data_IF_126839999570
#
_entry.id   IF_126839999570
#
_cell.length_a   1.000
_cell.length_b   1.000
_cell.length_c   1.000
_cell.angle_alpha   90.00
_cell.angle_beta   90.00
_cell.angle_gamma   90.00
#
_symmetry.space_group_name_H-M   'P 1'
#
loop_
_entity.id
_entity.type
_entity.pdbx_description
1 polymer ?
#
# COMPACT_ATOMS: atom_id res chain seq x y z
N UNK A 1 2.59 -24.16 7.15
CA UNK A 1 3.22 -22.63 7.50
C UNK A 1 2.70 -21.69 7.39
N UNK A 2 2.44 -20.47 8.52
CA UNK A 2 1.67 -19.67 8.42
C UNK A 2 2.55 -18.34 7.80
N UNK A 3 1.55 -17.13 7.35
CA UNK A 3 2.32 -16.13 6.27
C UNK A 3 3.27 -15.62 6.75
N UNK A 4 3.46 -15.37 8.51
CA UNK A 4 4.51 -14.93 8.95
C UNK A 4 5.76 -15.96 9.28
N UNK A 5 5.74 -16.84 9.30
CA UNK A 5 6.63 -17.88 9.25
C UNK A 5 7.38 -18.14 7.80
N UNK A 6 6.71 -17.86 6.45
CA UNK A 6 7.06 -17.58 5.45
C UNK A 6 7.70 -16.68 5.60
N UNK A 7 7.39 -15.52 5.25
CA UNK A 7 8.09 -14.35 5.48
C UNK A 7 9.25 -14.23 5.82
N UNK A 8 9.39 -14.81 6.98
CA UNK A 8 10.69 -14.89 8.01
C UNK A 8 11.63 -16.23 7.07
N UNK A 9 11.41 -17.23 6.70
CA UNK A 9 11.93 -17.85 6.19
C UNK A 9 12.86 -17.27 4.35
N UNK A 10 11.90 -16.13 3.76
CA UNK A 10 12.30 -15.43 2.72
C UNK A 10 13.13 -14.21 2.75
N UNK A 11 12.98 -13.60 3.74
CA UNK A 11 13.75 -12.11 4.24
C UNK A 11 14.92 -12.23 4.19
N UNK A 12 15.65 -13.01 4.60
CA UNK A 12 17.45 -13.28 4.62
C UNK A 12 17.34 -13.10 3.02
N UNK A 13 16.88 -13.81 2.23
CA UNK A 13 17.04 -13.42 0.71
C UNK A 13 16.53 -12.30 -0.25
N UNK A 14 16.20 -11.34 0.96
CA UNK A 14 15.45 -10.02 0.49
C UNK A 14 16.52 -8.78 1.01
N UNK A 15 17.71 -9.32 1.60
CA UNK A 15 18.60 -8.21 1.92
C UNK A 15 19.96 -8.98 1.67
N UNK A 16 20.16 -7.28 1.44
CA UNK A 16 21.72 -7.92 0.89
C UNK A 16 22.75 -6.45 1.47
N UNK A 17 24.26 -7.01 1.72
CA UNK A 17 25.23 -6.37 2.20
C UNK A 17 26.23 -6.34 1.47
N UNK A 18 27.28 -5.01 1.32
CA UNK A 18 28.21 -5.01 0.49
C UNK A 18 29.20 -6.48 1.64
N UNK A 19 30.70 -6.31 1.20
CA UNK A 19 31.50 -7.28 1.41
C UNK A 19 32.09 -6.27 2.81
N UNK A 20 31.97 -5.34 3.22
CA UNK A 20 32.09 -4.34 4.70
C UNK A 20 31.17 -4.31 5.18
N UNK A 21 29.94 -5.27 5.10
CA UNK A 21 28.83 -5.38 6.03
C UNK A 21 28.08 -4.31 5.66
N UNK A 22 27.95 -3.34 4.78
CA UNK A 22 27.17 -2.14 4.79
C UNK A 22 25.43 -2.42 3.97
N UNK A 23 24.69 -2.46 4.74
CA UNK A 23 23.29 -3.02 4.37
C UNK A 23 23.05 -1.63 3.24
N UNK A 24 22.66 -2.62 1.91
CA UNK A 24 22.81 -1.46 0.78
C UNK A 24 20.86 -2.08 0.52
N UNK A 25 20.89 -3.35 0.98
CA UNK A 25 18.95 -3.45 0.57
C UNK A 25 18.56 -4.11 1.70
N UNK A 26 17.07 -3.69 2.61
CA UNK A 26 16.47 -4.50 3.21
C UNK A 26 15.08 -4.68 3.21
N UNK A 27 14.71 -5.39 3.28
CA UNK A 27 13.23 -5.93 3.55
C UNK A 27 12.66 -4.85 4.27
N UNK A 28 11.52 -3.99 4.36
CA UNK A 28 10.95 -3.18 5.14
C UNK A 28 9.30 -3.04 5.18
N UNK A 29 8.79 -2.09 5.95
CA UNK A 29 7.52 -2.04 6.20
C UNK A 29 7.47 -0.68 5.92
N UNK A 30 6.89 0.14 4.54
CA UNK A 30 6.77 1.18 4.07
C UNK A 30 5.02 1.64 4.40
N UNK A 31 5.00 3.00 4.28
CA UNK A 31 3.62 3.73 4.31
C UNK A 31 4.08 4.84 3.68
N UNK A 32 3.35 5.17 2.58
CA UNK A 32 3.80 6.60 1.92
C UNK A 32 2.48 6.97 1.17
N UNK A 33 2.35 8.10 1.84
CA UNK A 33 1.04 9.35 1.70
C UNK A 33 1.38 10.17 0.72
N UNK A 34 0.79 10.67 0.15
CA UNK A 34 0.44 11.91 -0.97
C UNK A 34 -0.81 12.80 -0.26
N UNK A 35 -0.05 14.16 -0.54
CA UNK A 35 -0.92 15.21 0.11
C UNK A 35 -1.41 16.47 0.02
N UNK A 36 -2.01 17.28 -0.44
CA UNK A 36 -2.16 18.91 -1.20
C UNK A 36 -1.85 19.24 -0.11
N UNK A 37 -1.19 20.88 -0.32
CA UNK A 37 -1.10 22.14 0.41
C UNK A 37 0.20 22.07 1.47
N UNK A 38 1.06 20.94 0.73
CA UNK A 38 1.98 20.89 2.22
C UNK A 38 3.42 22.33 2.10
N UNK A 39 3.27 23.05 1.34
CA UNK A 39 3.55 24.23 2.05
C UNK A 39 2.54 25.33 2.97
N UNK A 40 1.92 25.14 3.20
CA UNK A 40 1.13 25.65 3.88
C UNK A 40 1.36 25.37 5.17
N UNK A 41 1.38 26.46 6.21
CA UNK A 41 1.81 26.38 7.80
C UNK A 41 0.97 25.47 8.66
N UNK A 42 -0.22 25.20 8.35
CA UNK A 42 -0.70 24.12 8.83
C UNK A 42 -0.41 22.79 8.58
N UNK A 43 -0.09 22.38 7.32
CA UNK A 43 0.41 21.37 6.83
C UNK A 43 1.55 21.26 7.35
N UNK A 44 2.82 22.14 7.43
CA UNK A 44 4.21 22.11 7.68
C UNK A 44 4.13 21.75 9.00
N UNK A 45 3.23 22.30 10.36
CA UNK A 45 2.86 21.82 11.60
C UNK A 45 2.55 20.35 11.90
N UNK A 46 1.77 20.04 11.11
CA UNK A 46 0.69 18.78 11.03
C UNK A 46 2.27 17.85 10.39
N UNK A 47 2.51 18.10 9.94
CA UNK A 47 3.96 17.14 9.24
C UNK A 47 5.21 16.91 10.61
N UNK A 48 5.26 18.30 10.89
CA UNK A 48 6.30 17.90 12.02
C UNK A 48 5.78 17.28 13.28
N UNK A 49 4.62 17.58 13.36
CA UNK A 49 4.31 16.53 14.73
C UNK A 49 4.25 14.85 14.65
N UNK A 50 4.35 14.76 13.02
CA UNK A 50 4.90 13.19 12.78
C UNK A 50 6.29 12.69 13.30
N UNK A 51 6.76 13.66 12.60
CA UNK A 51 8.59 13.87 12.79
C UNK A 51 8.85 14.07 14.51
N UNK A 52 7.83 14.26 15.35
CA UNK A 52 8.08 14.51 16.62
C UNK A 52 7.81 13.13 16.96
N UNK A 53 5.99 12.66 17.29
CA UNK A 53 6.12 11.30 17.61
C UNK A 53 6.77 10.36 17.31
N UNK A 54 7.32 10.30 15.72
CA UNK A 54 8.34 8.83 14.94
C UNK A 54 9.63 8.96 16.04
N UNK A 55 10.26 10.21 16.99
CA UNK A 55 11.54 10.38 17.09
C UNK A 55 11.12 10.47 18.33
N UNK A 56 10.53 9.98 19.14
CA UNK A 56 9.80 9.75 20.26
C UNK A 56 9.41 8.53 20.40
N UNK A 57 8.89 7.47 19.59
CA UNK A 57 8.87 6.41 19.74
C UNK A 57 10.04 5.32 18.98
N UNK A 58 10.96 5.81 18.39
CA UNK A 58 11.91 5.34 17.59
C UNK A 58 13.23 6.12 17.82
N UNK A 59 13.22 6.83 18.37
CA UNK A 59 14.50 7.71 18.21
C UNK A 59 15.94 7.15 19.24
N UNK A 60 15.80 5.63 19.69
CA UNK A 60 16.70 5.16 20.08
C UNK A 60 17.54 4.78 18.99
N UNK A 61 16.80 3.89 17.82
CA UNK A 61 17.26 3.52 16.51
C UNK A 61 17.68 4.72 15.33
N UNK A 62 17.77 5.86 15.94
CA UNK A 62 17.84 7.18 14.71
C UNK A 62 19.20 7.18 14.57
N UNK A 63 19.95 7.54 13.75
CA UNK A 63 21.32 7.75 13.70
C UNK A 63 21.69 8.81 12.94
N UNK A 64 21.42 8.70 11.63
CA UNK A 64 21.03 9.97 10.76
C UNK A 64 19.51 11.27 10.55
N UNK A 65 20.27 12.20 9.54
CA UNK A 65 19.02 12.88 9.36
C UNK A 65 19.26 13.42 7.88
N UNK A 66 18.76 13.93 6.83
CA UNK A 66 19.40 14.62 5.55
C UNK A 66 18.08 16.05 5.51
N UNK A 67 18.97 17.12 5.45
CA UNK A 67 18.52 18.15 5.16
C UNK A 67 19.09 19.40 4.50
N UNK A 68 18.99 19.59 2.93
CA UNK A 68 20.22 20.05 2.34
C UNK A 68 21.64 18.86 2.09
N UNK A 69 22.10 18.36 3.08
CA UNK A 69 23.20 17.33 3.41
C UNK A 69 22.61 16.33 3.80
N UNK A 70 23.03 14.94 4.37
CA UNK A 70 23.22 13.66 5.14
C UNK A 70 24.49 14.20 6.59
N UNK A 71 23.98 14.12 7.50
CA UNK A 71 24.46 14.56 8.44
C UNK A 71 23.88 13.56 10.31
N UNK A 72 24.51 13.69 11.30
CA UNK A 72 24.04 13.52 12.19
C UNK A 72 22.96 13.90 12.48
N UNK A 73 22.09 12.95 13.18
CA UNK A 73 20.93 13.47 14.24
C UNK A 73 21.29 13.58 15.11
N UNK A 74 20.88 15.07 16.04
CA UNK A 74 20.80 15.61 17.42
C UNK A 74 20.21 15.87 17.83
N UNK A 75 19.12 16.26 19.24
CA UNK A 75 18.42 16.41 19.28
C UNK A 75 18.45 17.94 18.91
N UNK A 76 19.23 18.74 19.23
CA UNK A 76 19.80 20.30 18.59
C UNK A 76 19.04 20.38 17.20
N UNK A 77 19.88 19.73 16.36
CA UNK A 77 19.77 19.30 14.66
C UNK A 77 18.25 19.17 14.50
N UNK A 78 17.13 18.17 15.35
CA UNK A 78 16.55 18.12 15.03
C UNK A 78 15.21 18.76 15.47
N UNK A 79 15.24 20.12 16.27
CA UNK A 79 14.94 21.07 16.97
C UNK A 79 14.87 22.28 15.62
N UNK A 80 16.09 22.45 15.48
CA UNK A 80 16.44 23.19 14.24
C UNK A 80 16.24 23.22 13.21
N UNK A 81 16.22 22.24 12.21
CA UNK A 81 15.42 21.68 11.28
C UNK A 81 13.47 21.96 11.21
N UNK A 82 13.33 21.25 12.24
CA UNK A 82 11.55 21.78 12.75
C UNK A 82 11.56 22.93 12.54
N UNK A 83 12.42 23.95 13.01
CA UNK A 83 12.54 25.57 13.18
C UNK A 83 12.24 26.26 11.79
N UNK A 84 13.65 26.00 11.44
CA UNK A 84 13.96 26.13 9.16
C UNK A 84 12.88 25.62 8.68
N UNK A 85 12.03 24.41 8.65
CA UNK A 85 10.85 24.24 7.83
C UNK A 85 9.26 24.78 8.33
N UNK A 86 8.77 25.37 9.63
CA UNK A 86 7.90 25.85 9.76
C UNK A 86 7.88 27.40 9.48
N UNK A 87 9.33 28.20 9.58
CA UNK A 87 9.75 29.53 8.91
C UNK A 87 9.73 29.41 7.47
N UNK A 88 10.43 28.72 6.76
CA UNK A 88 10.08 28.50 5.49
C UNK A 88 8.86 29.41 4.49
N UNK A 89 8.49 29.40 3.46
CA UNK A 89 7.59 30.09 3.13
C UNK A 89 7.22 29.34 1.90
N UNK A 90 5.84 29.94 1.71
CA UNK A 90 5.08 28.88 0.59
C UNK A 90 5.21 28.15 -0.47
N UNK A 91 6.74 28.80 -1.21
CA UNK A 91 7.34 28.70 -2.35
C UNK A 91 8.46 28.30 -2.34
N UNK A 92 9.21 27.95 -1.24
CA UNK A 92 10.29 27.04 -0.39
C UNK A 92 10.20 25.55 -0.42
N UNK A 93 10.71 24.94 -0.44
CA UNK A 93 11.15 23.50 -0.81
C UNK A 93 11.84 22.93 0.65
N UNK A 94 11.18 21.93 1.46
CA UNK A 94 11.68 21.21 2.49
C UNK A 94 11.78 20.09 2.14
N UNK A 95 12.99 19.28 1.96
CA UNK A 95 13.30 18.18 2.11
C UNK A 95 13.77 17.47 3.33
N UNK A 96 13.40 16.56 4.20
CA UNK A 96 13.45 16.03 5.07
C UNK A 96 13.23 14.78 5.80
N UNK A 97 14.47 14.09 5.71
CA UNK A 97 14.79 12.82 6.12
C UNK A 97 15.34 12.70 7.75
N UNK A 98 14.56 11.64 8.73
CA UNK A 98 15.28 10.92 9.94
C UNK A 98 15.25 9.76 9.98
N UNK A 99 16.74 8.65 9.95
CA UNK A 99 17.47 7.74 9.81
C UNK A 99 17.51 6.61 10.62
N UNK A 100 17.66 5.70 10.74
CA UNK A 100 18.92 4.70 11.67
C UNK A 100 19.93 4.52 10.97
N UNK A 101 20.05 4.95 9.33
CA UNK A 101 21.38 4.68 8.42
C UNK A 101 22.37 5.65 9.21
N UNK A 102 23.69 5.17 9.45
CA UNK A 102 24.71 6.12 9.79
C UNK A 102 25.10 6.93 8.67
N UNK A 103 25.07 6.40 7.49
CA UNK A 103 25.05 7.30 6.74
C UNK A 103 24.44 7.08 5.11
N UNK A 104 24.42 8.09 4.06
CA UNK A 104 23.73 8.02 3.22
C UNK A 104 23.48 6.43 1.98
N UNK A 105 24.44 5.81 2.33
CA UNK A 105 24.79 4.49 1.56
C UNK A 105 24.64 3.32 2.18
N UNK A 106 23.93 3.57 3.58
CA UNK A 106 23.11 2.61 4.17
C UNK A 106 21.42 2.81 4.12
N UNK A 107 21.24 1.50 3.69
CA UNK A 107 19.94 1.03 3.99
C UNK A 107 19.04 1.29 4.82
N UNK A 108 18.15 2.09 5.49
CA UNK A 108 17.93 2.23 6.69
C UNK A 108 16.58 1.08 7.27
N UNK A 109 16.48 0.44 8.51
CA UNK A 109 15.51 0.07 9.19
C UNK A 109 14.15 0.86 9.72
N UNK A 110 14.83 2.35 10.43
CA UNK A 110 13.62 3.30 10.76
C UNK A 110 13.80 4.30 9.94
N UNK A 111 12.96 4.80 9.32
CA UNK A 111 12.89 5.90 8.87
C UNK A 111 11.58 6.87 8.81
N UNK A 112 11.78 8.32 8.86
CA UNK A 112 10.71 9.06 8.43
C UNK A 112 11.21 10.20 7.51
N UNK A 113 10.70 10.25 6.13
CA UNK A 113 10.49 11.55 5.34
C UNK A 113 9.47 11.93 4.83
N UNK A 114 10.24 13.45 3.96
CA UNK A 114 8.84 14.37 3.91
C UNK A 114 9.52 15.24 2.46
N UNK A 115 8.77 15.68 1.91
CA UNK A 115 8.82 16.52 1.01
C UNK A 115 7.67 17.42 0.54
N UNK A 116 7.71 18.96 0.67
CA UNK A 116 6.79 19.44 0.00
C UNK A 116 6.36 20.23 -1.22
N UNK A 117 5.14 20.40 -1.86
CA UNK A 117 4.69 20.63 -2.69
C UNK A 117 5.35 22.39 -2.92
N UNK A 118 4.67 23.44 -3.92
CA UNK A 118 5.12 24.70 -4.23
C UNK A 118 3.19 25.09 -4.01
N UNK A 119 3.24 26.35 -3.49
CA UNK A 119 2.10 27.25 -3.52
C UNK A 119 1.67 27.50 -5.22
N UNK A 120 2.86 27.95 -5.82
CA UNK A 120 2.86 28.49 -7.21
C UNK A 120 2.47 26.86 -8.16
N UNK A 121 2.33 26.13 -7.63
CA UNK A 121 1.91 25.05 -8.53
C UNK A 121 0.45 24.42 -8.14
N UNK A 122 -0.08 25.00 -7.07
CA UNK A 122 -1.69 25.10 -6.70
C UNK A 122 -1.68 23.56 -6.62
N UNK A 123 -2.58 22.64 -7.42
CA UNK A 123 -3.16 21.51 -7.10
C UNK A 123 -2.28 20.57 -8.39
N UNK A 124 -1.46 21.18 -8.99
CA UNK A 124 -1.07 20.34 -9.75
C UNK A 124 0.85 19.39 -9.82
N UNK A 125 0.47 19.82 -8.23
CA UNK A 125 2.20 18.52 -7.70
C UNK A 125 1.60 18.11 -5.96
N UNK A 126 1.69 16.73 -5.79
CA UNK A 126 1.59 16.79 -3.57
C UNK A 126 2.69 16.83 -3.34
N UNK A 127 2.51 16.69 -2.28
CA UNK A 127 3.32 16.64 -1.03
C UNK A 127 3.59 15.42 -0.68
N UNK A 128 4.89 14.55 0.08
CA UNK A 128 4.69 13.20 0.52
C UNK A 128 5.27 12.92 1.61
N UNK A 129 4.39 11.79 2.41
CA UNK A 129 5.50 11.83 3.56
C UNK A 129 5.44 9.84 3.47
N UNK A 130 6.37 9.57 4.03
CA UNK A 130 7.18 8.43 3.62
C UNK A 130 7.36 7.85 5.13
N UNK A 131 6.80 6.77 5.97
CA UNK A 131 7.24 6.13 6.72
C UNK A 131 8.22 4.35 6.36
N UNK A 132 9.36 3.93 7.24
CA UNK A 132 9.71 2.90 6.80
C UNK A 132 10.13 2.06 8.50
N UNK A 133 9.59 0.83 8.64
CA UNK A 133 9.82 0.02 9.88
C UNK A 133 10.61 -0.89 9.20
N UNK A 134 10.94 -1.47 9.88
CA UNK A 134 11.76 -2.95 9.92
C UNK A 134 10.84 -4.00 9.88
N UNK A 135 10.55 -4.64 8.38
CA UNK A 135 9.55 -6.11 8.50
C UNK A 135 9.16 -7.00 9.83
N UNK A 136 10.17 -6.92 10.87
CA UNK A 136 10.20 -7.88 12.06
C UNK A 136 9.58 -6.92 12.77
N UNK A 137 9.14 -6.06 12.73
CA UNK A 137 7.95 -5.10 13.69
C UNK A 137 6.47 -5.99 13.67
N UNK A 138 6.32 -7.07 12.60
CA UNK A 138 5.28 -7.34 12.84
C UNK A 138 5.21 -8.68 13.55
N UNK A 139 6.36 -9.41 13.87
CA UNK A 139 6.73 -10.15 15.42
C UNK A 139 6.23 -9.79 16.51
N UNK A 140 6.22 -8.35 16.85
CA UNK A 140 5.53 -7.96 18.04
C UNK A 140 4.64 -8.70 18.43
N UNK A 141 3.93 -8.99 19.37
CA UNK A 141 2.39 -9.29 19.68
C UNK A 141 1.33 -8.15 19.06
N UNK A 142 1.46 -6.91 19.00
CA UNK A 142 0.84 -6.24 18.55
C UNK A 142 1.34 -5.13 17.63
N UNK A 143 2.35 -5.70 16.84
CA UNK A 143 2.82 -5.02 15.39
C UNK A 143 2.07 -5.00 14.30
N UNK A 144 1.40 -5.56 13.92
CA UNK A 144 0.31 -5.58 13.02
C UNK A 144 -0.75 -4.06 13.32
N UNK A 145 -1.37 -4.13 14.86
CA UNK A 145 -2.18 -3.22 15.23
C UNK A 145 -1.22 -1.68 15.52
N UNK A 146 -0.32 -1.94 15.98
CA UNK A 146 0.16 -0.40 15.64
C UNK A 146 1.15 0.20 14.58
N UNK A 147 1.19 -0.54 13.58
CA UNK A 147 1.57 -0.29 12.09
C UNK A 147 0.20 0.29 11.63
N UNK A 148 -1.03 0.11 12.12
CA UNK A 148 -2.50 0.43 11.59
C UNK A 148 -2.62 1.57 11.82
N UNK A 149 -2.14 1.95 13.48
CA UNK A 149 -2.71 3.16 14.10
C UNK A 149 -1.45 4.15 13.57
N UNK A 150 -0.03 3.99 13.27
CA UNK A 150 0.65 4.27 12.79
C UNK A 150 0.43 5.10 11.47
N UNK A 151 -0.23 4.39 10.62
CA UNK A 151 -0.96 4.28 9.10
C UNK A 151 -2.30 5.44 8.98
N UNK A 152 -3.01 5.27 10.27
CA UNK A 152 -4.11 6.05 10.27
C UNK A 152 -4.29 7.50 10.61
N UNK A 153 -3.08 7.52 11.68
CA UNK A 153 -2.54 8.51 12.11
C UNK A 153 -1.22 10.06 11.46
N UNK A 154 -0.80 9.21 10.59
CA UNK A 154 -0.47 10.02 9.37
C UNK A 154 -1.09 10.54 8.32
N UNK A 155 -2.07 9.88 8.00
CA UNK A 155 -3.34 10.03 7.46
C UNK A 155 -4.36 11.02 7.66
N UNK A 156 -4.45 11.25 8.81
CA UNK A 156 -5.18 12.10 9.60
C UNK A 156 -4.31 13.17 9.77
N UNK A 157 -3.02 13.54 9.90
CA UNK A 157 -2.21 14.12 9.72
C UNK A 157 -1.93 15.06 8.88
N UNK A 158 -1.85 14.30 7.64
CA UNK A 158 -1.63 14.95 6.28
C UNK A 158 -2.58 15.36 5.50
N UNK A 159 -3.91 14.48 6.06
CA UNK A 159 -4.95 14.86 5.27
C UNK A 159 -4.86 13.79 3.80
N UNK A 160 -4.15 12.71 3.86
CA UNK A 160 -3.86 11.81 2.99
C UNK A 160 -4.83 11.58 1.71
N UNK A 161 -4.33 11.89 0.01
CA UNK A 161 -5.73 12.04 -0.69
C UNK A 161 -5.50 10.18 -1.69
N UNK A 162 -3.89 9.68 -1.10
CA UNK A 162 -3.91 8.58 -1.57
C UNK A 162 -2.71 7.93 -0.88
N UNK A 163 -2.17 6.90 -1.06
CA UNK A 163 -1.01 6.09 -0.34
C UNK A 163 -1.29 4.96 -0.74
N UNK A 164 -0.36 4.11 -0.33
CA UNK A 164 0.17 2.80 0.01
C UNK A 164 0.87 2.06 1.25
N UNK A 165 0.49 1.39 1.73
CA UNK A 165 1.73 0.61 2.82
C UNK A 165 1.51 -1.04 2.73
N UNK A 166 2.77 -1.90 3.17
CA UNK A 166 3.17 -2.86 2.47
C UNK A 166 4.77 -3.18 2.56
N UNK A 167 5.08 -4.48 2.23
CA UNK A 167 6.28 -4.88 2.15
C UNK A 167 7.14 -4.25 0.98
N UNK A 168 8.33 -3.92 1.27
CA UNK A 168 9.45 -3.01 0.04
C UNK A 168 10.50 -3.35 0.21
N UNK A 169 11.21 -3.02 -0.58
CA UNK A 169 13.32 -2.88 -0.77
C UNK A 169 13.41 -2.04 -0.36
N UNK A 170 14.00 -1.30 0.74
CA UNK A 170 14.46 -0.37 1.41
C UNK A 170 15.66 -0.32 0.75
N UNK A 171 15.66 0.72 0.35
CA UNK A 171 17.50 1.36 -0.37
C UNK A 171 18.17 2.25 0.09
N UNK A 172 19.34 2.51 0.13
CA UNK A 172 19.71 4.02 0.76
C UNK A 172 19.06 4.91 0.11
N UNK A 173 19.74 6.41 0.40
CA UNK A 173 19.35 7.56 0.03
C UNK A 173 20.02 7.38 -1.11
N UNK A 174 21.45 6.74 -1.52
CA UNK A 174 21.86 6.65 -3.14
C UNK A 174 21.23 5.45 -3.94
N UNK A 175 19.69 5.76 -3.97
CA UNK A 175 19.04 4.25 -3.93
C UNK A 175 19.58 4.13 -5.88
N UNK A 176 20.32 5.15 -6.55
CA UNK A 176 20.52 4.61 -7.90
C UNK A 176 20.91 3.64 -8.64
N UNK A 177 21.86 3.92 -7.30
CA UNK A 177 22.99 2.16 -7.85
C UNK A 177 22.35 0.78 -6.85
N UNK A 178 20.97 0.92 -6.96
CA UNK A 178 20.49 0.00 -6.46
C UNK A 178 19.15 -0.59 -6.64
N UNK A 179 18.62 0.44 -7.37
CA UNK A 179 17.65 0.30 -8.34
C UNK A 179 17.44 -1.02 -9.08
N UNK A 180 18.52 -1.47 -9.63
CA UNK A 180 18.32 -2.77 -10.33
C UNK A 180 18.36 -4.16 -9.40
N UNK A 181 18.65 -3.72 -8.19
CA UNK A 181 18.41 -5.03 -7.20
C UNK A 181 16.75 -4.97 -7.16
N UNK A 182 16.04 -3.77 -6.74
CA UNK A 182 14.57 -3.61 -6.33
C UNK A 182 13.73 -3.96 -7.45
N UNK A 183 14.04 -3.65 -8.89
CA UNK A 183 13.60 -4.40 -10.02
C UNK A 183 13.79 -5.48 -10.21
N UNK A 184 15.12 -6.46 -9.61
CA UNK A 184 15.26 -8.07 -9.79
C UNK A 184 13.97 -8.44 -8.91
N UNK A 185 14.29 -7.89 -7.47
CA UNK A 185 13.10 -8.32 -6.25
C UNK A 185 11.97 -8.72 -6.72
N UNK A 186 11.17 -7.39 -7.17
CA UNK A 186 10.25 -6.74 -7.93
C UNK A 186 9.56 -7.82 -8.50
N UNK A 187 10.34 -8.30 -9.65
CA UNK A 187 10.49 -9.56 -10.43
C UNK A 187 9.79 -11.13 -9.78
N UNK A 188 10.60 -11.35 -8.72
CA UNK A 188 10.12 -12.47 -8.31
C UNK A 188 9.27 -12.20 -7.02
N UNK A 189 8.69 -11.24 -6.67
CA UNK A 189 7.79 -11.03 -5.56
C UNK A 189 6.63 -9.96 -5.82
N UNK A 190 5.68 -10.14 -6.41
CA UNK A 190 4.61 -9.28 -6.68
C UNK A 190 4.27 -8.43 -5.69
N UNK A 191 4.03 -8.95 -4.54
CA UNK A 191 3.69 -8.16 -3.39
C UNK A 191 5.27 -7.19 -2.73
N UNK A 192 6.02 -6.87 -3.42
CA UNK A 192 6.81 -5.82 -2.99
C UNK A 192 6.56 -4.60 -3.92
N UNK A 193 6.45 -3.76 -2.94
CA UNK A 193 6.13 -1.99 -3.54
C UNK A 193 7.60 -1.78 -4.28
N UNK A 194 7.73 -1.03 -4.98
CA UNK A 194 8.86 -0.41 -5.92
C UNK A 194 8.56 1.00 -5.70
N UNK A 195 9.29 1.92 -4.64
CA UNK A 195 8.66 2.57 -3.78
C UNK A 195 10.77 3.67 -3.70
N UNK A 196 11.45 3.24 -4.51
CA UNK A 196 12.82 4.18 -4.48
C UNK A 196 12.29 5.37 -5.31
N UNK A 197 11.83 5.71 -6.27
CA UNK A 197 11.12 7.11 -6.93
C UNK A 197 10.01 7.81 -6.53
N UNK A 198 9.36 7.84 -4.68
CA UNK A 198 8.59 8.48 -4.69
C UNK A 198 8.17 9.78 -4.83
N UNK A 199 9.33 10.47 -5.35
CA UNK A 199 9.35 11.93 -5.56
C UNK A 199 8.34 12.27 -6.99
N UNK A 200 9.04 11.22 -8.01
CA UNK A 200 8.58 11.13 -9.40
C UNK A 200 6.83 11.20 -9.34
N UNK A 201 6.36 10.23 -8.50
CA UNK A 201 5.02 10.23 -8.04
C UNK A 201 4.33 11.29 -7.70
N UNK A 202 4.73 12.29 -7.34
CA UNK A 202 3.50 13.43 -6.87
C UNK A 202 2.76 14.32 -8.15
N UNK A 203 3.10 13.92 -9.58
CA UNK A 203 3.02 14.79 -10.38
C UNK A 203 2.32 13.60 -11.25
N UNK A 204 2.61 12.14 -10.98
CA UNK A 204 1.99 11.13 -11.91
C UNK A 204 0.88 10.70 -11.27
N UNK A 205 0.18 10.40 -10.11
CA UNK A 205 -0.78 10.31 -9.43
C UNK A 205 -1.37 11.04 -9.03
N UNK A 206 -1.47 12.82 -9.56
CA UNK A 206 -2.36 13.27 -9.20
C UNK A 206 -3.81 13.32 -8.99
N UNK A 207 -3.93 12.11 -10.35
CA UNK A 207 -5.92 11.65 -10.60
C UNK A 207 -6.11 10.21 -10.51
N UNK A 208 -4.80 9.53 -9.84
CA UNK A 208 -4.82 7.72 -9.79
C UNK A 208 -4.55 7.94 -8.73
N UNK A 209 -4.77 6.22 -8.30
CA UNK A 209 -3.70 5.49 -6.99
C UNK A 209 -2.58 5.07 -8.05
N UNK A 210 -1.58 4.59 -7.37
CA UNK A 210 -0.47 4.07 -7.64
C UNK A 210 -0.86 2.34 -8.04
N UNK A 211 -1.62 1.81 -7.03
CA UNK A 211 -2.17 0.75 -7.05
C UNK A 211 -2.47 -0.08 -6.03
N UNK A 212 -2.65 -1.77 -5.86
CA UNK A 212 -2.68 -2.31 -4.56
C UNK A 212 -1.87 -2.97 -3.45
N UNK A 213 -2.02 -2.42 -2.71
CA UNK A 213 -1.02 -3.02 -1.92
C UNK A 213 -1.57 -3.92 -0.03
N UNK A 214 -0.83 -4.35 0.87
CA UNK A 214 -0.80 -4.83 1.61
C UNK A 214 -2.31 -3.73 2.57
N UNK A 215 -1.50 -2.42 2.57
CA UNK A 215 -2.49 -1.61 3.07
C UNK A 215 -2.94 -0.35 1.78
N UNK A 216 -4.30 -0.35 1.11
CA UNK A 216 -4.35 0.83 0.25
C UNK A 216 -4.81 2.18 0.90
N UNK A 217 -4.85 2.89 0.51
CA UNK A 217 -5.20 4.66 1.30
C UNK A 217 -5.96 4.98 0.18
N UNK A 218 -7.14 5.40 0.02
CA UNK A 218 -8.00 5.84 -0.74
C UNK A 218 -9.05 6.75 0.01
N UNK A 219 -8.30 8.36 -0.36
CA UNK A 219 -9.03 9.51 -0.18
C UNK A 219 -10.32 9.83 -0.33
N UNK A 220 -11.14 11.04 -0.23
CA UNK A 220 -12.40 11.41 -0.14
C UNK A 220 -12.93 11.25 -1.94
N UNK A 221 -12.31 11.92 -2.52
CA UNK A 221 -12.26 12.32 -4.23
C UNK A 221 -12.17 10.67 -4.79
N UNK A 222 -11.38 9.73 -4.28
CA UNK A 222 -11.51 8.68 -5.00
C UNK A 222 -12.24 7.78 -4.63
N UNK A 223 -12.87 7.83 -3.57
CA UNK A 223 -14.04 7.20 -3.03
C UNK A 223 -15.21 7.57 -3.62
N UNK A 224 -15.53 8.73 -3.96
CA UNK A 224 -16.86 9.45 -4.46
C UNK A 224 -17.00 9.00 -5.89
N UNK A 225 -16.01 8.55 -6.87
CA UNK A 225 -15.61 7.92 -7.72
C UNK A 225 -16.32 6.45 -7.98
N UNK A 226 -16.61 6.11 -6.69
CA UNK A 226 -16.64 4.06 -6.51
C UNK A 226 -17.69 4.13 -5.69
N UNK A 227 -18.77 5.19 -5.60
CA UNK A 227 -20.41 5.57 -4.93
C UNK A 227 -19.90 5.55 -3.31
N UNK A 228 -18.88 6.46 -3.22
CA UNK A 228 -18.58 7.00 -2.04
C UNK A 228 -17.95 5.85 -0.80
N UNK A 229 -17.57 6.31 0.56
CA UNK A 229 -17.34 5.26 1.34
C UNK A 229 -18.30 3.73 1.67
N UNK A 230 -19.26 4.08 1.49
CA UNK A 230 -20.68 2.93 1.66
C UNK A 230 -20.60 1.83 0.55
N UNK A 231 -20.37 2.60 -1.11
CA UNK A 231 -20.31 1.44 -2.47
C UNK A 231 -18.89 0.90 -2.24
N UNK A 232 -17.71 1.63 -1.99
CA UNK A 232 -16.45 0.86 -1.47
C UNK A 232 -16.59 -0.43 -0.55
N UNK A 233 -17.65 -0.17 0.58
CA UNK A 233 -17.84 -0.95 1.71
C UNK A 233 -18.22 -2.09 1.05
N UNK A 234 -19.35 -1.86 0.13
CA UNK A 234 -20.41 -3.03 -0.15
C UNK A 234 -19.78 -3.69 -1.58
N UNK A 235 -18.45 -2.86 -2.13
CA UNK A 235 -17.83 -3.63 -3.33
C UNK A 235 -16.94 -4.62 -2.40
N UNK A 236 -16.46 -4.49 -1.26
CA UNK A 236 -16.05 -5.62 -0.72
C UNK A 236 -16.64 -6.42 0.79
N UNK A 237 -18.06 -6.34 1.22
CA UNK A 237 -18.27 -6.81 1.87
C UNK A 237 -18.67 -8.24 2.43
N UNK A 238 -18.67 -8.73 1.26
CA UNK A 238 -18.34 -10.94 0.99
C UNK A 238 -16.89 -10.56 1.39
N UNK A 239 -16.14 -10.26 1.46
CA UNK A 239 -14.54 -10.56 1.65
C UNK A 239 -14.09 -9.94 3.53
N UNK A 240 -14.40 -11.20 4.32
CA UNK A 240 -14.02 -11.44 5.74
C UNK A 240 -12.74 -11.64 6.19
N UNK A 241 -11.50 -11.59 5.13
CA UNK A 241 -10.21 -11.25 5.26
C UNK A 241 -10.01 -9.78 4.66
N UNK A 242 -10.66 -9.10 4.35
CA UNK A 242 -10.47 -7.27 3.68
C UNK A 242 -11.07 -6.70 5.16
N UNK A 243 -10.14 -5.35 5.48
CA UNK A 243 -10.81 -4.98 6.87
C UNK A 243 -10.70 -3.14 5.84
N UNK A 244 -11.81 -2.71 6.46
CA UNK A 244 -11.69 -1.38 6.05
C UNK A 244 -11.83 -0.31 7.33
N UNK A 245 -10.87 0.78 7.53
CA UNK A 245 -10.78 1.57 8.41
C UNK A 245 -10.92 2.95 7.84
N UNK A 246 -11.49 3.96 8.64
CA UNK A 246 -11.66 5.19 8.64
C UNK A 246 -10.65 6.08 8.93
N UNK A 247 -10.51 7.11 8.24
CA UNK A 247 -9.45 7.85 8.86
C UNK A 247 -10.59 9.58 8.09
N UNK A 248 -10.06 10.43 8.71
CA UNK A 248 -10.94 11.91 8.09
C UNK A 248 -10.89 12.58 6.94
N UNK A 249 -9.73 11.70 5.89
CA UNK A 249 -9.68 11.97 4.75
C UNK A 249 -10.26 11.02 3.60
N UNK A 250 -10.46 9.91 4.22
CA UNK A 250 -11.19 8.66 3.41
C UNK A 250 -11.44 7.46 4.06
N UNK A 251 -11.06 6.39 3.10
CA UNK A 251 -11.07 4.92 3.86
C UNK A 251 -9.30 4.05 3.80
N UNK A 252 -9.13 3.43 4.25
CA UNK A 252 -7.54 2.75 4.09
C UNK A 252 -8.27 1.09 4.05
N UNK A 253 -8.03 0.16 3.22
CA UNK A 253 -8.09 -0.75 2.82
C UNK A 253 -7.46 -1.89 3.12
N UNK A 254 -7.38 -3.03 4.47
CA UNK A 254 -6.29 -3.84 4.53
C UNK A 254 -6.71 -4.84 3.97
N UNK A 255 -5.57 -5.32 3.08
CA UNK A 255 -5.61 -6.37 2.16
C UNK A 255 -5.41 -7.92 2.71
N UNK A 256 -5.91 -8.54 3.41
CA UNK A 256 -5.22 -9.59 4.67
C UNK A 256 -5.24 -9.26 5.42
N UNK A 257 -4.86 -9.89 6.89
CA UNK A 257 -4.22 -10.18 8.17
C UNK A 257 -2.83 -9.32 8.34
N UNK A 258 -1.84 -9.74 7.11
CA UNK A 258 -0.22 -10.11 7.40
C UNK A 258 -0.27 -9.54 5.51
N UNK A 259 0.82 -8.77 5.84
CA UNK A 259 1.46 -8.33 3.81
C UNK A 259 1.99 -9.99 3.59
N UNK A 260 1.33 -9.91 2.04
CA UNK A 260 2.08 -10.94 1.66
C UNK A 260 3.35 -10.99 0.49
N UNK A 261 4.39 -11.41 0.11
CA UNK A 261 5.08 -11.40 -0.98
C UNK A 261 4.59 -11.43 -2.21
N UNK A 262 3.86 -12.60 -2.09
CA UNK A 262 3.64 -13.24 -3.37
C UNK A 262 4.46 -13.64 -4.31
N UNK A 263 5.67 -14.77 -4.00
CA UNK A 263 6.46 -15.02 -5.70
C UNK A 263 5.76 -15.62 -6.34
N UNK A 264 6.48 -15.05 -7.37
CA UNK A 264 6.04 -15.72 -8.86
C UNK A 264 5.50 -17.17 -9.62
N UNK A 265 6.27 -17.79 -8.65
CA UNK A 265 5.70 -19.15 -8.91
C UNK A 265 4.39 -19.85 -8.33
N UNK A 266 4.23 -18.92 -7.74
CA UNK A 266 3.32 -19.32 -6.53
C UNK A 266 1.59 -18.47 -7.08
N UNK A 267 0.35 -19.18 -6.80
CA UNK A 267 -0.30 -18.25 -6.98
C UNK A 267 -0.86 -17.10 -6.16
N UNK A 268 -1.15 -15.75 -7.05
CA UNK A 268 -1.16 -13.92 -6.54
C UNK A 268 -2.00 -14.31 -5.11
N UNK A 269 -1.61 -13.37 -4.33
CA UNK A 269 -2.35 -13.11 -3.17
C UNK A 269 -4.04 -12.50 -3.61
N UNK A 270 -4.64 -13.52 -2.54
CA UNK A 270 -6.01 -13.66 -3.32
C UNK A 270 -6.91 -12.16 -2.81
N UNK A 271 -6.39 -11.83 -1.41
CA UNK A 271 -7.07 -10.61 -1.17
C UNK A 271 -6.29 -8.89 -1.90
N UNK A 272 -4.90 -9.01 -2.45
CA UNK A 272 -4.82 -8.26 -3.40
C UNK A 272 -5.22 -7.63 -4.89
N UNK A 273 -5.55 -9.34 -5.38
CA UNK A 273 -6.23 -9.45 -6.49
C UNK A 273 -7.93 -8.59 -6.15
N UNK A 274 -8.12 -9.00 -4.78
CA UNK A 274 -9.55 -8.72 -5.11
C UNK A 274 -9.87 -7.27 -4.81
N UNK A 275 -8.71 -6.61 -3.74
CA UNK A 275 -9.34 -5.02 -3.49
C UNK A 275 -8.47 -4.43 -5.25
N UNK A 276 -7.76 -4.99 -6.25
CA UNK A 276 -7.08 -4.81 -6.85
C UNK A 276 -8.45 -4.93 -8.22
N UNK A 277 -9.65 -5.95 -8.19
CA UNK A 277 -10.37 -5.58 -9.19
C UNK A 277 -11.31 -4.57 -8.79
N UNK A 278 -12.01 -4.14 -7.61
CA UNK A 278 -12.53 -2.62 -7.25
C UNK A 278 -11.58 -1.40 -7.32
N UNK A 279 -10.35 -1.49 -7.17
CA UNK A 279 -9.69 -0.17 -7.49
C UNK A 279 -9.55 -0.06 -8.85
N UNK A 280 -9.03 -1.34 -9.36
CA UNK A 280 -8.45 -1.34 -10.84
C UNK A 280 -8.46 0.45 -11.59
N UNK A 281 -10.07 0.84 -11.34
CA UNK A 281 -10.13 1.90 -12.72
C UNK A 281 -9.79 3.23 -11.74
N UNK A 282 -8.81 3.58 -10.51
CA UNK A 282 -8.62 4.20 -10.71
C UNK A 282 -7.41 4.31 -10.84
N UNK A 283 -6.36 3.25 -11.17
CA UNK A 283 -5.20 3.73 -11.22
C UNK A 283 -4.43 4.21 -12.49
N UNK A 284 -3.57 4.37 -12.46
CA UNK A 284 -3.01 5.20 -13.69
C UNK A 284 -2.56 3.89 -15.09
N UNK A 285 -3.44 4.18 -16.23
CA UNK A 285 -3.23 3.33 -17.46
C UNK A 285 -2.38 3.52 -17.95
N UNK A 286 -1.73 4.34 -17.76
CA UNK A 286 -0.44 4.70 -18.90
C UNK A 286 0.34 5.10 -17.81
N UNK A 287 1.10 4.33 -16.69
CA UNK A 287 2.20 5.07 -16.08
C UNK A 287 3.45 5.58 -16.65
N UNK A 288 4.21 6.10 -15.82
CA UNK A 288 5.40 6.75 -16.28
C UNK A 288 6.21 5.53 -15.71
N UNK A 289 7.30 5.56 -16.15
CA UNK A 289 8.50 4.13 -15.61
C UNK A 289 8.93 4.86 -14.49
N UNK A 290 8.68 3.16 -13.60
CA UNK A 290 8.70 3.55 -12.50
C UNK A 290 10.47 3.74 -11.67
N UNK A 291 11.34 3.77 -12.68
CA UNK A 291 12.77 4.06 -12.63
C UNK A 291 13.32 4.85 -13.61
N UNK A 292 14.04 5.81 -13.27
CA UNK A 292 15.36 5.90 -14.25
C UNK A 292 16.34 5.17 -14.77
N UNK A 293 16.99 5.53 -16.02
CA UNK A 293 17.96 5.08 -16.20
C UNK A 293 19.53 4.86 -14.91
N UNK A 294 19.52 3.95 -14.97
CA UNK A 294 20.64 3.18 -13.66
C UNK A 294 21.86 2.42 -14.26
N UNK A 295 23.12 3.22 -14.65
CA UNK A 295 24.57 2.54 -14.77
C UNK A 295 24.79 1.01 -14.27
N UNK A 296 23.91 0.44 -13.56
CA UNK A 296 24.47 -0.19 -12.47
C UNK A 296 23.52 -1.96 -12.95
N UNK A 297 22.55 -1.60 -13.87
CA UNK A 297 21.98 -2.61 -14.45
C UNK A 297 20.52 -2.35 -14.80
N UNK A 298 20.07 -3.57 -15.31
CA UNK A 298 18.73 -3.36 -15.66
C UNK A 298 17.48 -2.82 -14.67
N UNK A 299 16.58 -2.04 -15.52
CA UNK A 299 15.71 -1.43 -14.48
C UNK A 299 14.21 -1.38 -15.11
N UNK A 300 13.41 -1.04 -14.29
CA UNK A 300 11.98 -0.58 -14.66
C UNK A 300 12.02 -0.07 -16.16
N UNK A 301 11.49 -0.61 -17.31
CA UNK A 301 11.26 -0.13 -18.28
C UNK A 301 9.55 0.01 -18.65
N UNK A 302 9.26 1.19 -19.54
CA UNK A 302 7.79 1.01 -19.99
C UNK A 302 7.16 0.16 -20.06
N UNK A 303 7.36 -1.09 -20.45
CA UNK A 303 6.86 -2.25 -20.58
C UNK A 303 7.15 -3.26 -19.31
N UNK A 304 7.88 -2.76 -18.76
CA UNK A 304 8.02 -4.14 -17.51
C UNK A 304 7.35 -3.14 -16.10
N UNK A 305 7.18 -1.69 -16.28
CA UNK A 305 6.28 -0.69 -15.29
C UNK A 305 4.89 -1.15 -15.37
N UNK A 306 4.30 -0.82 -16.59
CA UNK A 306 2.68 -1.01 -17.16
C UNK A 306 2.76 -2.65 -16.81
N UNK A 307 2.95 -3.72 -16.82
CA UNK A 307 3.59 -5.55 -16.21
C UNK A 307 3.55 -4.99 -14.84
N UNK A 308 4.09 -4.29 -13.84
CA UNK A 308 4.21 -4.37 -12.49
C UNK A 308 2.59 -3.45 -12.24
N UNK A 309 2.68 -2.29 -12.56
CA UNK A 309 1.37 -1.93 -12.46
C UNK A 309 -0.33 -3.07 -12.41
N UNK A 310 -0.10 -3.79 -13.68
CA UNK A 310 -1.00 -4.48 -14.32
C UNK A 310 -1.12 -6.45 -13.07
N UNK A 311 0.14 -6.24 -12.16
CA UNK A 311 0.67 -7.54 -11.23
C UNK A 311 -0.88 -8.11 -10.49
N UNK A 312 -1.94 -7.53 -10.52
CA UNK A 312 -2.77 -8.28 -9.83
C UNK A 312 -4.47 -8.26 -10.47
N UNK A 313 -3.52 -7.91 -11.83
CA UNK A 313 -4.62 -8.00 -12.72
C UNK A 313 -5.36 -9.55 -12.99
N UNK A 314 -6.26 -9.82 -13.13
CA UNK A 314 -6.77 -11.36 -13.56
C UNK A 314 -7.83 -10.77 -14.69
N UNK A 315 -7.48 -11.98 -16.39
CA UNK A 315 -8.47 -11.54 -17.25
C UNK A 315 -9.95 -11.54 -16.65
N UNK A 316 -10.87 -10.76 -17.05
CA UNK A 316 -12.29 -10.42 -16.36
C UNK A 316 -12.94 -11.93 -17.27
N UNK A 317 -12.17 -12.60 -18.18
CA UNK A 317 -12.70 -13.72 -19.12
C UNK A 317 -12.85 -14.50 -18.56
N UNK A 318 -11.97 -14.71 -17.05
CA UNK A 318 -12.06 -15.60 -15.97
C UNK A 318 -13.18 -15.20 -15.27
N UNK A 319 -13.39 -14.49 -14.83
CA UNK A 319 -14.82 -14.01 -13.95
C UNK A 319 -16.15 -14.55 -14.62
N UNK A 320 -16.12 -15.52 -15.02
CA UNK A 320 -17.45 -16.19 -15.33
C UNK A 320 -17.68 -16.97 -13.89
N UNK A 321 -18.56 -15.52 -12.85
CA UNK A 321 -19.29 -15.79 -11.86
C UNK A 321 -20.50 -16.25 -12.51
N UNK A 322 -20.83 -17.11 -11.94
CA UNK A 322 -21.84 -17.86 -12.54
C UNK A 322 -23.41 -16.56 -12.20
N UNK A 323 -24.28 -16.04 -12.72
CA UNK A 323 -25.29 -15.32 -12.63
C UNK A 323 -25.94 -15.45 -11.70
N UNK A 324 -27.03 -15.22 -10.53
CA UNK A 324 -27.60 -15.44 -9.48
C UNK A 324 -28.93 -16.12 -10.47
N UNK A 325 -29.17 -17.49 -9.89
CA UNK A 325 -30.15 -18.20 -10.59
C UNK A 325 -31.35 -18.22 -9.66
N UNK A 326 -32.34 -18.08 -10.19
CA UNK A 326 -33.93 -18.32 -9.56
C UNK A 326 -34.39 -19.75 -9.26
N UNK A 327 -34.91 -19.88 -7.51
CA UNK A 327 -35.24 -21.25 -7.53
C UNK A 327 -36.13 -22.21 -8.26
N UNK A 328 -36.50 -23.22 -8.87
CA UNK A 328 -36.70 -24.09 -9.93
C UNK A 328 -35.76 -23.94 -11.30
N UNK A 329 -34.82 -23.30 -11.48
CA UNK A 329 -34.12 -22.93 -12.34
C UNK A 329 -32.66 -23.81 -12.52
N UNK A 330 -32.38 -24.72 -13.41
CA UNK A 330 -30.75 -25.72 -13.23
C UNK A 330 -29.95 -24.85 -12.77
N UNK A 331 -28.70 -26.02 -12.27
CA UNK A 331 -27.76 -24.99 -11.78
C UNK A 331 -26.81 -24.26 -12.76
N UNK A 332 -26.27 -23.64 -12.94
CA UNK A 332 -24.98 -23.24 -14.19
C UNK A 332 -23.69 -23.28 -14.13
N UNK A 333 -23.30 -23.75 -12.81
CA UNK A 333 -21.80 -24.13 -12.41
C UNK A 333 -21.95 -25.13 -11.25
N UNK A 334 -21.31 -26.03 -11.35
CA UNK A 334 -21.20 -27.05 -9.68
C UNK A 334 -20.39 -26.19 -8.64
N UNK A 335 -20.52 -26.28 -7.89
CA UNK A 335 -20.10 -25.49 -6.44
C UNK A 335 -20.96 -25.22 -5.32
N UNK A 336 -20.07 -24.41 -5.07
CA UNK A 336 -21.34 -23.47 -3.50
C UNK A 336 -22.14 -22.76 -3.64
N UNK A 337 -23.41 -22.74 -3.66
CA UNK A 337 -24.54 -21.40 -3.74
C UNK A 337 -24.83 -21.03 -2.29
N UNK A 338 -25.51 -19.66 -2.06
CA UNK A 338 -26.09 -19.79 -0.76
C UNK A 338 -27.54 -19.11 -1.48
N UNK A 339 -28.90 -18.92 -0.08
CA UNK A 339 -29.77 -18.21 -0.50
C UNK A 339 -30.11 -17.63 0.80
N UNK A 340 -30.46 -15.78 0.35
CA UNK A 340 -30.73 -15.14 1.64
C UNK A 340 -32.28 -15.16 2.37
N UNK A 341 -32.81 -16.09 1.51
CA UNK A 341 -34.47 -16.99 2.08
C UNK A 341 -33.85 -17.79 3.20
N UNK A 342 -33.29 -18.33 3.46
CA UNK A 342 -32.97 -19.29 4.61
C UNK A 342 -31.66 -19.02 5.36
N UNK A 343 -31.30 -18.82 6.36
CA UNK A 343 -30.16 -19.13 7.52
C UNK A 343 -29.47 -20.32 6.76
N UNK A 344 -28.41 -20.35 7.04
CA UNK A 344 -27.30 -21.01 6.84
C UNK A 344 -27.25 -22.27 5.73
N UNK A 345 -28.40 -21.43 4.26
CA UNK A 345 -28.44 -22.08 3.40
C UNK A 345 -27.49 -22.59 2.03
N UNK A 346 -25.98 -22.24 2.60
CA UNK A 346 -24.62 -22.43 2.08
C UNK A 346 -24.99 -23.62 1.65
N UNK A 347 -24.67 -24.71 0.22
CA UNK A 347 -24.52 -26.05 0.04
C UNK A 347 -23.78 -25.90 -1.09
N UNK A 348 -23.19 -27.38 -1.36
CA UNK A 348 -22.65 -27.13 -2.81
C UNK A 348 -24.31 -27.84 -3.33
N UNK A 349 -23.66 -27.70 -4.62
CA UNK A 349 -24.95 -27.94 -6.04
C UNK A 349 -23.84 -28.42 -7.19
N UNK A 350 -24.35 -29.37 -7.74
CA UNK A 350 -24.08 -30.12 -8.91
C UNK A 350 -24.63 -29.24 -10.07
N UNK A 351 -23.63 -29.20 -11.27
CA UNK A 351 -24.18 -28.62 -12.78
C UNK A 351 -25.71 -29.72 -13.19
N UNK A 352 -26.36 -28.85 -13.09
CA UNK A 352 -27.61 -28.82 -13.89
C UNK A 352 -28.69 -29.34 -12.68
N UNK A 353 -28.46 -29.49 -11.20
CA UNK A 353 -28.96 -29.42 -10.30
C UNK A 353 -29.88 -28.43 -9.74
N UNK A 354 -31.45 -28.77 -9.56
CA UNK A 354 -32.13 -28.06 -9.53
C UNK A 354 -32.42 -27.37 -8.46
N UNK A 355 -32.17 -25.76 -8.51
CA UNK A 355 -32.13 -24.87 -7.42
C UNK A 355 -33.45 -25.18 -6.60
N UNK A 356 -33.37 -25.56 -5.31
CA UNK A 356 -34.65 -25.33 -4.36
C UNK A 356 -35.32 -24.16 -4.17
N UNK A 357 -36.34 -24.20 -3.73
CA UNK A 357 -37.26 -22.87 -3.07
C UNK A 357 -37.78 -23.17 -1.61
N UNK A 358 -37.37 -22.06 -1.12
CA UNK A 358 -37.95 -21.90 0.44
C UNK A 358 -39.32 -21.66 0.40
N UNK A 359 -40.23 -22.37 0.77
CA UNK A 359 -41.65 -21.90 1.36
C UNK A 359 -41.36 -20.84 2.83
N UNK A 360 -41.85 -20.13 2.78
CA UNK A 360 -42.46 -18.76 3.74
C UNK A 360 -40.94 -17.68 3.95
N UNK A 361 -40.50 -17.63 2.79
CA UNK A 361 -39.59 -15.87 3.00
C UNK A 361 -40.21 -14.83 2.99
N UNK A 362 -39.88 -14.01 3.90
CA UNK A 362 -40.90 -12.51 4.25
C UNK A 362 -40.56 -12.01 2.85
N UNK A 363 -39.32 -12.43 1.76
CA UNK A 363 -38.31 -11.84 0.43
C UNK A 363 -38.70 -12.06 -0.82
N UNK A 364 -39.99 -12.74 -1.10
CA UNK A 364 -40.44 -12.67 -2.50
C UNK A 364 -39.55 -14.28 -3.13
N UNK A 365 -39.57 -14.19 -4.18
CA UNK A 365 -38.69 -15.20 -4.73
C UNK A 365 -37.56 -15.87 -4.06
N UNK A 366 -36.93 -17.05 -4.49
CA UNK A 366 -36.04 -17.52 -3.98
C UNK A 366 -35.04 -17.72 -4.94
N UNK A 367 -34.42 -16.80 -4.70
CA UNK A 367 -32.46 -16.60 -5.55
C UNK A 367 -31.52 -17.01 -4.71
N UNK A 368 -30.74 -17.70 -5.80
CA UNK A 368 -29.59 -18.45 -5.31
C UNK A 368 -28.10 -17.67 -5.74
N UNK A 369 -26.93 -17.12 -5.04
CA UNK A 369 -25.70 -16.72 -5.04
C UNK A 369 -24.53 -17.33 -4.76
N UNK A 370 -23.58 -17.66 -6.13
CA UNK A 370 -22.41 -18.17 -6.36
C UNK A 370 -21.50 -17.99 -4.95
N UNK A 371 -21.03 -18.66 -4.33
CA UNK A 371 -20.19 -18.75 -3.22
C UNK A 371 -18.77 -19.32 -3.88
N UNK A 372 -18.21 -20.02 -4.64
CA UNK A 372 -17.24 -20.68 -5.37
C UNK A 372 -17.04 -21.53 -5.17
N UNK A 373 -15.90 -22.41 -5.76
CA UNK A 373 -16.07 -23.74 -5.82
C UNK A 373 -15.62 -24.97 -4.46
N UNK A 374 -14.65 -24.31 -3.68
CA UNK A 374 -14.52 -24.96 -2.14
C UNK A 374 -15.07 -23.58 -1.28
#
# INVERSE_FOLDING_TARGET
MNTLEKLSEQAPDLTFELPDNTPVVRLGLIATLYFKEGYSLQSKRNVMQCFTRFKEEFGQHLKGQFDDRYKKLTDSGFSKTQEKIRESGPNEQYEWHISSAATANEAAAYSLSALNSFEVHGDQKRSYLKMTLPWSFLKEPDGVARFEEWLVYLCDQVEAEHGYGGLSSILPYDFDRYMPMEFQLAQQYVGLEVDSMVHNFKRELLDHIKGVNWYTIVGTRFTEQLGGKDGLRHALSGRGDVEMLDYQGGLIIRAGALPELGAIHEPLPVTYVAVNRVLKQLRNPKPDQLHTYSPYGNCFEQDSTERWYARFDQDDAHSKTPARIEAGQPCSAAGYWFSPAQANSRRYFDLGEIMPRFSGSNWGYTLWYWSGEA
#
